data_IF_323813094415
#
_entry.id   IF_323813094415
#
_cell.length_a   1.000
_cell.length_b   1.000
_cell.length_c   1.000
_cell.angle_alpha   90.00
_cell.angle_beta   90.00
_cell.angle_gamma   90.00
#
_symmetry.space_group_name_H-M   'P 1'
#
loop_
_entity.id
_entity.type
_entity.pdbx_description
1 polymer ?
#
# COMPACT_ATOMS: atom_id res chain seq x y z
N UNK A 1 -14.15 9.47 -4.06
CA UNK A 1 -13.32 8.76 -3.16
C UNK A 1 -11.86 8.17 -4.30
N UNK A 2 -10.99 7.65 -3.93
CA UNK A 2 -10.21 7.00 -4.87
C UNK A 2 -9.73 5.35 -4.05
N UNK A 3 -9.32 4.75 -4.83
CA UNK A 3 -8.62 3.62 -4.36
C UNK A 3 -7.33 2.93 -5.16
N UNK A 4 -6.18 2.67 -4.25
CA UNK A 4 -5.24 2.17 -4.70
C UNK A 4 -4.82 1.23 -4.91
N UNK A 5 -4.20 0.57 -5.92
CA UNK A 5 -4.07 -0.98 -5.99
C UNK A 5 -2.83 -0.85 -6.66
N UNK A 6 -1.91 -2.38 -6.51
CA UNK A 6 -0.85 -3.21 -7.44
C UNK A 6 -1.66 -4.32 -7.91
N UNK A 7 -1.10 -4.53 -8.84
CA UNK A 7 -1.02 -6.18 -9.37
C UNK A 7 -0.82 -7.57 -8.06
N UNK A 8 0.67 -7.34 -7.69
CA UNK A 8 1.45 -7.93 -6.35
C UNK A 8 0.77 -7.69 -5.21
N UNK A 9 -0.57 -7.03 -5.15
CA UNK A 9 -1.52 -6.78 -4.02
C UNK A 9 -2.83 -7.49 -3.83
N UNK A 10 -3.46 -8.14 -5.15
CA UNK A 10 -4.20 -9.23 -5.67
C UNK A 10 -5.56 -8.96 -5.61
N UNK A 11 -5.59 -7.08 -6.03
CA UNK A 11 -4.89 -6.28 -6.91
C UNK A 11 -5.52 -4.73 -6.29
N UNK A 12 -6.33 -4.74 -4.87
CA UNK A 12 -6.74 -3.46 -4.47
C UNK A 12 -6.17 -3.16 -2.48
N UNK A 13 -5.37 -2.04 -2.64
CA UNK A 13 -4.87 -2.13 -1.33
C UNK A 13 -5.77 -1.23 0.02
N UNK A 14 -6.11 -0.51 -0.81
CA UNK A 14 -7.03 0.54 -0.06
C UNK A 14 -8.06 0.78 -1.21
N UNK A 15 -9.40 1.22 -0.30
CA UNK A 15 -10.59 2.24 -0.82
C UNK A 15 -11.44 3.17 -0.18
N UNK A 16 -11.71 4.23 -0.77
CA UNK A 16 -12.45 4.88 0.34
C UNK A 16 -13.70 4.48 0.48
N UNK A 17 -14.04 4.51 1.70
CA UNK A 17 -15.05 4.31 2.55
C UNK A 17 -16.06 5.08 1.97
N UNK A 18 -15.94 6.32 1.44
CA UNK A 18 -17.32 6.93 1.02
C UNK A 18 -18.19 6.16 0.05
N UNK A 19 -17.73 4.99 -1.16
CA UNK A 19 -18.72 4.34 -1.27
C UNK A 19 -19.16 2.57 -0.36
N UNK A 20 -18.97 2.80 0.34
CA UNK A 20 -19.75 2.10 1.73
C UNK A 20 -21.09 2.00 1.80
N UNK A 21 -21.44 1.01 2.39
CA UNK A 21 -22.88 0.52 2.68
C UNK A 21 -23.71 1.91 3.57
N UNK A 22 -22.71 2.46 4.26
CA UNK A 22 -22.76 3.79 5.67
C UNK A 22 -21.54 4.50 5.18
N UNK A 23 -21.85 5.20 4.47
CA UNK A 23 -20.91 6.17 3.73
C UNK A 23 -20.07 7.09 4.82
N UNK A 24 -18.44 7.02 4.97
CA UNK A 24 -17.65 8.22 6.15
C UNK A 24 -17.25 9.26 4.92
N UNK A 25 -17.14 9.78 5.74
CA UNK A 25 -16.58 11.44 4.95
C UNK A 25 -14.55 10.88 4.24
N UNK A 26 -14.70 11.57 3.18
CA UNK A 26 -13.39 10.95 2.70
C UNK A 26 -12.90 12.40 2.65
N UNK A 27 -11.37 12.51 2.66
CA UNK A 27 -10.48 13.38 2.42
C UNK A 27 -10.19 13.45 1.52
N UNK A 28 -10.04 15.17 -0.26
CA UNK A 28 -9.49 15.51 -1.18
C UNK A 28 -8.11 14.84 -1.03
N UNK A 29 -7.88 13.73 -1.81
CA UNK A 29 -6.50 13.31 -2.10
C UNK A 29 -6.18 12.00 -1.59
N UNK A 30 -7.19 11.84 -0.27
CA UNK A 30 -6.63 10.41 0.49
C UNK A 30 -7.31 9.31 -0.48
N UNK A 31 -6.03 8.07 -0.51
CA UNK A 31 -6.17 6.72 -1.69
C UNK A 31 -7.26 6.01 -0.56
N UNK A 32 -8.29 6.19 0.19
CA UNK A 32 -9.10 6.03 1.11
C UNK A 32 -8.42 4.84 2.60
N UNK A 33 -8.72 3.87 2.53
CA UNK A 33 -8.88 3.27 3.96
C UNK A 33 -7.83 1.80 3.57
N UNK A 34 -7.56 1.24 4.79
CA UNK A 34 -6.58 -0.06 4.01
C UNK A 34 -7.85 -0.75 4.32
N UNK A 35 -8.08 -1.62 3.24
CA UNK A 35 -9.03 -3.35 3.01
C UNK A 35 -8.91 -3.84 4.32
N UNK A 36 -10.36 -4.52 4.67
CA UNK A 36 -10.90 -5.48 6.08
C UNK A 36 -9.93 -6.46 5.54
N UNK A 37 -9.40 -7.00 7.05
CA UNK A 37 -9.00 -8.57 7.23
C UNK A 37 -7.39 -8.03 6.30
N UNK A 38 -6.83 -7.10 6.17
CA UNK A 38 -5.90 -6.45 5.76
C UNK A 38 -4.75 -5.62 7.02
N UNK A 39 -3.17 -6.14 7.22
CA UNK A 39 -2.79 -4.91 8.30
C UNK A 39 -1.84 -4.10 6.99
N UNK A 40 -1.37 -2.77 7.32
CA UNK A 40 -0.36 -1.75 6.61
C UNK A 40 0.38 -1.71 7.70
N UNK A 41 1.10 -1.58 7.65
CA UNK A 41 2.40 -0.68 8.18
C UNK A 41 3.35 0.78 7.30
N UNK A 42 3.43 1.51 8.11
CA UNK A 42 4.44 2.58 6.87
C UNK A 42 5.59 2.71 7.45
N UNK A 43 6.89 2.13 6.79
CA UNK A 43 8.15 1.73 7.12
C UNK A 43 9.15 3.21 6.67
N UNK A 44 10.16 2.93 7.45
CA UNK A 44 11.34 4.09 7.00
C UNK A 44 12.48 3.63 6.14
N UNK A 45 13.10 4.09 5.50
CA UNK A 45 13.39 3.53 3.95
C UNK A 45 14.73 3.19 4.46
N UNK A 46 15.49 3.73 5.46
CA UNK A 46 16.45 3.45 6.01
C UNK A 46 16.68 2.39 7.21
N UNK A 47 15.81 3.00 8.02
CA UNK A 47 16.03 2.26 9.21
C UNK A 47 14.92 1.19 9.43
N UNK A 48 13.86 0.72 8.39
CA UNK A 48 13.18 -0.41 8.63
C UNK A 48 12.12 -0.08 9.45
N UNK A 49 11.98 0.74 10.61
CA UNK A 49 11.61 0.85 11.37
C UNK A 49 9.95 1.51 11.12
N UNK A 50 8.91 0.64 11.49
CA UNK A 50 7.44 1.37 11.89
C UNK A 50 7.19 2.57 12.30
N UNK A 51 6.75 3.72 11.41
CA UNK A 51 6.43 5.05 11.45
C UNK A 51 4.92 5.02 12.22
N UNK A 52 4.95 6.53 12.83
CA UNK A 52 3.68 6.55 13.25
C UNK A 52 2.31 7.33 12.27
N UNK A 53 1.73 7.69 12.69
CA UNK A 53 0.82 8.56 11.74
C UNK A 53 1.42 9.99 11.77
N UNK A 54 0.94 10.59 10.27
CA UNK A 54 1.37 11.15 8.95
C UNK A 54 3.09 11.35 9.29
N UNK A 55 3.48 10.24 9.31
CA UNK A 55 4.70 10.06 8.94
C UNK A 55 5.12 9.72 7.50
N UNK A 56 5.72 10.09 6.63
CA UNK A 56 6.03 9.07 4.98
C UNK A 56 7.17 8.66 5.23
N UNK A 57 6.89 7.04 4.48
CA UNK A 57 7.96 5.99 4.31
C UNK A 57 7.18 5.29 3.15
N UNK A 58 7.51 3.96 2.92
CA UNK A 58 7.65 2.82 2.22
C UNK A 58 6.03 2.33 2.75
N UNK A 59 5.00 2.13 1.93
CA UNK A 59 3.74 1.54 2.76
C UNK A 59 3.91 0.07 2.15
N UNK A 60 3.91 -0.43 3.33
CA UNK A 60 3.76 -2.23 3.59
C UNK A 60 2.63 -2.95 3.73
N UNK A 61 2.29 -3.62 3.12
CA UNK A 61 0.93 -4.71 2.85
C UNK A 61 1.20 -6.06 3.93
N UNK A 62 0.31 -6.58 4.41
CA UNK A 62 0.53 -8.26 4.95
C UNK A 62 -1.61 -8.49 4.57
N UNK A 63 -1.59 -9.67 4.29
CA UNK A 63 -2.65 -10.68 4.57
C UNK A 63 -3.27 -11.37 3.32
N UNK A 64 -4.32 -12.26 3.32
CA UNK A 64 -4.22 -12.89 2.62
C UNK A 64 -4.71 -13.34 1.35
N UNK A 65 -4.95 -11.65 0.82
CA UNK A 65 -5.06 -10.99 -0.69
C UNK A 65 -4.02 -10.94 -1.26
N UNK A 66 -2.55 -10.72 -0.81
CA UNK A 66 -1.45 -10.31 -1.50
C UNK A 66 -0.57 -11.89 -2.23
N UNK A 67 -0.15 -11.38 -3.65
CA UNK A 67 0.45 -12.82 -4.92
C UNK A 67 1.20 -13.64 -3.36
N UNK A 68 1.11 -15.22 -4.31
CA UNK A 68 1.62 -16.06 -3.69
C UNK A 68 3.63 -15.90 -3.63
N UNK A 69 3.34 -15.48 -4.94
CA UNK A 69 5.07 -15.41 -6.13
C UNK A 69 4.94 -14.92 -6.64
N UNK A 70 6.04 -14.67 -7.69
CA UNK A 70 6.49 -14.33 -8.85
C UNK A 70 6.92 -15.58 -9.39
N UNK A 71 6.23 -16.05 -11.10
CA UNK A 71 6.13 -17.61 -11.39
C UNK A 71 7.55 -17.62 -11.60
N UNK A 72 8.60 -19.03 -11.24
CA UNK A 72 10.03 -18.76 -11.55
C UNK A 72 11.07 -17.66 -11.15
N UNK A 73 10.57 -16.85 -10.13
CA UNK A 73 11.41 -15.74 -9.78
C UNK A 73 11.56 -15.91 -8.24
N UNK A 74 12.25 -16.87 -7.44
CA UNK A 74 12.12 -16.27 -6.16
C UNK A 74 13.13 -15.44 -5.66
N UNK A 75 13.85 -14.97 -6.52
CA UNK A 75 14.48 -13.71 -5.97
C UNK A 75 14.22 -12.48 -6.13
N UNK A 76 13.05 -12.50 -6.70
CA UNK A 76 12.48 -11.38 -7.15
C UNK A 76 11.20 -11.10 -5.77
N UNK A 77 10.67 -12.58 -5.73
CA UNK A 77 9.87 -12.49 -4.87
C UNK A 77 10.35 -12.54 -3.03
N UNK A 78 11.28 -12.72 -2.72
CA UNK A 78 11.97 -12.63 -1.63
C UNK A 78 12.98 -11.31 -1.41
N UNK A 79 12.56 -10.58 -2.33
CA UNK A 79 12.70 -9.19 -2.51
C UNK A 79 11.62 -8.18 -2.22
N UNK A 80 10.48 -8.73 -3.00
CA UNK A 80 9.40 -8.47 -2.84
C UNK A 80 8.39 -8.39 -1.70
N UNK A 81 8.29 -10.30 -1.19
CA UNK A 81 7.60 -9.83 0.22
C UNK A 81 8.70 -10.17 1.12
N UNK A 82 8.32 -9.87 2.41
CA UNK A 82 10.01 -10.47 3.81
C UNK A 82 9.27 -11.20 3.81
N UNK A 83 10.11 -12.06 5.03
CA UNK A 83 10.40 -13.18 6.08
C UNK A 83 8.91 -13.08 6.72
N UNK A 84 8.59 -11.38 7.34
CA UNK A 84 7.31 -11.92 8.09
C UNK A 84 5.70 -11.47 7.27
N UNK A 85 5.86 -11.34 5.74
CA UNK A 85 4.83 -11.64 5.15
C UNK A 85 4.26 -10.46 4.69
N UNK A 86 5.32 -9.20 4.62
CA UNK A 86 4.97 -8.09 4.28
C UNK A 86 5.14 -7.90 2.88
N UNK A 87 4.49 -7.44 2.11
CA UNK A 87 4.52 -6.74 0.78
C UNK A 87 4.76 -5.37 0.82
N UNK A 88 6.42 -5.38 0.27
CA UNK A 88 7.22 -3.67 -0.23
C UNK A 88 6.51 -3.07 -1.57
N UNK A 89 5.49 -1.86 -1.64
CA UNK A 89 5.24 -1.36 -2.65
C UNK A 89 5.68 -0.69 -3.40
N UNK A 90 7.04 -0.62 -2.48
CA UNK A 90 7.94 0.55 -3.14
C UNK A 90 7.22 2.43 -3.63
N UNK A 91 5.90 2.23 -3.35
CA UNK A 91 5.20 3.63 -3.04
C UNK A 91 5.30 4.12 -1.61
N UNK A 92 5.68 5.79 -1.65
CA UNK A 92 5.98 6.50 -0.20
C UNK A 92 4.73 7.14 -0.13
N UNK A 93 4.28 7.00 1.09
CA UNK A 93 2.79 7.72 1.63
C UNK A 93 3.47 7.07 3.25
N UNK A 94 2.15 8.22 3.84
CA UNK A 94 1.96 7.94 5.23
C UNK A 94 -0.08 7.56 5.58
N UNK A 95 -0.30 7.49 6.84
CA UNK A 95 -1.32 7.46 6.90
C UNK A 95 -2.18 8.38 8.15
N UNK A 96 -2.59 9.09 8.48
CA UNK A 96 -3.62 10.01 8.77
C UNK A 96 -4.33 9.71 9.91
N UNK A 97 -4.12 10.19 11.10
CA UNK A 97 -5.35 10.52 12.35
C UNK A 97 -6.64 9.66 12.06
N UNK A 98 -6.84 9.55 10.84
CA UNK A 98 -8.54 9.31 10.41
C UNK A 98 -8.42 7.82 9.66
N UNK A 99 -7.04 7.27 9.90
CA UNK A 99 -6.84 6.00 9.28
C UNK A 99 -6.84 5.92 7.53
N UNK A 100 -6.36 7.42 6.65
CA UNK A 100 -6.88 7.76 5.46
C UNK A 100 -5.19 7.67 5.06
N UNK A 101 -5.15 7.18 3.71
CA UNK A 101 -3.46 6.74 2.89
C UNK A 101 -3.58 7.83 2.42
N UNK A 102 -2.39 8.53 2.29
CA UNK A 102 -1.76 9.51 1.08
C UNK A 102 -0.79 8.87 0.71
N UNK A 103 -0.55 8.69 -0.58
CA UNK A 103 0.38 8.60 -1.40
C UNK A 103 1.30 9.78 -1.78
N UNK A 104 2.46 9.75 -1.51
CA UNK A 104 3.38 10.93 -1.69
C UNK A 104 4.30 11.58 -2.42
N UNK A 105 5.26 10.16 -3.05
CA UNK A 105 6.09 9.66 -3.83
C UNK A 105 6.48 8.03 -4.30
N UNK A 106 7.26 7.71 -5.09
CA UNK A 106 7.17 6.30 -5.40
C UNK A 106 8.82 5.97 -5.14
N UNK A 107 9.64 5.38 -4.67
CA UNK A 107 10.73 4.71 -4.52
C UNK A 107 11.26 3.82 -5.81
N UNK A 108 10.36 3.29 -6.70
CA UNK A 108 10.89 2.93 -7.64
C UNK A 108 10.53 3.80 -9.17
N UNK A 109 11.59 3.53 -10.18
CA UNK A 109 11.55 4.47 -11.53
C UNK A 109 10.58 3.78 -12.74
N UNK A 110 9.74 2.95 -12.34
CA UNK A 110 8.36 2.93 -12.88
C UNK A 110 7.32 4.26 -13.26
N UNK A 111 7.69 4.57 -14.35
CA UNK A 111 6.91 5.47 -15.21
C UNK A 111 5.58 5.09 -15.29
N UNK A 112 4.92 5.64 -14.89
CA UNK A 112 3.29 5.57 -14.99
C UNK A 112 3.06 6.26 -16.58
N UNK A 113 2.63 5.62 -17.52
CA UNK A 113 1.86 6.68 -18.92
C UNK A 113 0.67 6.76 -18.73
N UNK A 114 -0.34 7.13 -18.70
CA UNK A 114 -1.41 7.30 -18.74
C UNK A 114 -2.36 5.20 -18.68
N UNK A 115 -1.82 5.11 -17.04
CA UNK A 115 -2.13 3.59 -16.55
C UNK A 115 -1.95 2.85 -16.74
N UNK A 116 -0.61 2.74 -18.15
CA UNK A 116 -0.37 1.51 -18.60
C UNK A 116 0.67 1.08 -17.50
N UNK A 117 1.10 -0.35 -16.97
CA UNK A 117 2.29 -0.85 -16.06
C UNK A 117 3.04 -2.14 -17.15
#
# INVERSE_FOLDING_TARGET
>A
GQGYGMTEAGPVLSMSLGFAKEPTPSKSGSCGTVVRNAELKVVHLETRLSLGYNQPGEICIRGQQIMKEYLNDPEATSATIDEEGWLHTGDIGYVDEDDEIFIVDRLKEVIKYKGFQ
#
